data_IF_433950024502
#
_entry.id   IF_433950024502
#
_cell.length_a   1.000
_cell.length_b   1.000
_cell.length_c   1.000
_cell.angle_alpha   90.00
_cell.angle_beta   90.00
_cell.angle_gamma   90.00
#
_symmetry.space_group_name_H-M   'P 1'
#
loop_
_entity.id
_entity.type
_entity.pdbx_description
1 polymer ?
#
# COMPACT_ATOMS: atom_id res chain seq x y z
N UNK A 1 -4.66 20.90 -11.61
CA UNK A 1 -3.67 19.67 -12.02
C UNK A 1 -4.75 18.54 -11.67
N UNK A 2 -5.20 17.71 -12.33
CA UNK A 2 -5.86 16.42 -12.05
C UNK A 2 -5.04 15.40 -11.30
N UNK A 3 -5.71 14.33 -10.99
CA UNK A 3 -5.25 12.69 -10.54
C UNK A 3 -4.69 12.64 -11.53
N UNK A 4 -3.37 12.69 -11.23
CA UNK A 4 -2.19 12.73 -12.60
C UNK A 4 -1.61 11.18 -12.71
N UNK A 5 -2.20 10.40 -12.68
CA UNK A 5 -1.39 9.55 -15.06
C UNK A 5 -2.41 9.41 -15.58
N UNK A 6 -2.28 9.47 -17.13
CA UNK A 6 -3.21 9.19 -18.25
C UNK A 6 -4.32 7.90 -17.75
N UNK A 7 -3.43 6.55 -17.42
CA UNK A 7 -4.42 5.60 -17.07
C UNK A 7 -5.48 6.08 -15.84
N UNK A 8 -4.98 5.90 -14.49
CA UNK A 8 -5.73 6.15 -13.72
C UNK A 8 -6.56 7.03 -13.85
N UNK A 9 -6.52 8.49 -14.32
CA UNK A 9 -7.38 9.54 -14.63
C UNK A 9 -8.26 8.92 -15.52
N UNK A 10 -8.43 8.62 -16.52
CA UNK A 10 -9.45 8.16 -17.65
C UNK A 10 -10.14 6.93 -16.93
N UNK A 11 -9.96 6.14 -15.87
CA UNK A 11 -10.50 4.89 -15.10
C UNK A 11 -11.34 5.52 -13.91
N UNK A 12 -10.75 6.57 -13.64
CA UNK A 12 -11.55 7.60 -12.32
C UNK A 12 -11.90 7.92 -13.04
N UNK A 13 -12.53 8.48 -14.02
CA UNK A 13 -13.32 9.42 -15.05
C UNK A 13 -14.68 8.68 -15.21
N UNK A 14 -13.99 7.08 -15.69
CA UNK A 14 -15.48 6.38 -15.95
C UNK A 14 -16.22 5.97 -14.76
N UNK A 15 -15.49 5.66 -13.63
CA UNK A 15 -15.82 5.64 -12.12
C UNK A 15 -16.63 6.93 -11.59
N UNK A 16 -16.22 7.73 -11.54
CA UNK A 16 -17.07 8.80 -11.15
C UNK A 16 -18.17 8.84 -11.78
N UNK A 17 -18.05 9.24 -13.45
CA UNK A 17 -19.55 9.11 -14.21
C UNK A 17 -20.48 8.30 -13.58
N UNK A 18 -20.24 6.93 -13.89
CA UNK A 18 -20.85 5.61 -13.67
C UNK A 18 -21.48 6.09 -11.98
N UNK A 19 -20.53 5.81 -10.58
CA UNK A 19 -20.75 5.63 -9.57
C UNK A 19 -21.60 7.13 -9.21
N UNK A 20 -21.50 8.41 -9.60
CA UNK A 20 -21.91 9.80 -8.98
C UNK A 20 -23.93 9.32 -9.18
N UNK A 21 -24.60 8.00 -10.09
CA UNK A 21 -25.37 8.32 -10.29
C UNK A 21 -26.38 7.12 -9.25
N UNK A 22 -25.51 6.80 -8.10
CA UNK A 22 -26.19 6.05 -7.50
C UNK A 22 -25.95 7.04 -5.87
N UNK A 23 -27.42 7.15 -4.88
CA UNK A 23 -26.92 7.80 -3.92
C UNK A 23 -26.42 6.71 -2.70
N UNK A 24 -25.26 6.65 -2.84
CA UNK A 24 -24.69 5.90 -2.14
C UNK A 24 -22.73 6.81 -2.25
N UNK A 25 -22.21 6.64 -0.57
CA UNK A 25 -20.76 7.09 -0.21
C UNK A 25 -19.91 5.92 -0.83
N UNK A 26 -18.89 6.36 -2.05
CA UNK A 26 -18.25 5.57 -2.44
C UNK A 26 -16.47 6.78 -2.55
N UNK A 27 -15.82 6.20 -1.63
CA UNK A 27 -14.53 6.96 -1.69
C UNK A 27 -12.97 6.05 -2.21
N UNK A 28 -12.65 6.73 -3.05
CA UNK A 28 -11.01 6.48 -3.53
C UNK A 28 -10.44 6.84 -1.88
N UNK A 29 -9.84 5.83 -1.72
CA UNK A 29 -8.69 5.29 -0.01
C UNK A 29 -7.21 5.35 -0.47
N UNK A 30 -6.44 5.22 0.18
CA UNK A 30 -4.99 4.56 0.36
C UNK A 30 -3.63 5.30 -0.80
N UNK A 31 -2.74 4.14 -0.94
CA UNK A 31 -2.35 4.39 -1.64
C UNK A 31 -2.06 5.42 -3.14
N UNK A 32 -3.09 5.30 -3.40
CA UNK A 32 -3.60 6.02 -4.57
C UNK A 32 -3.81 7.71 -5.01
N UNK A 33 -3.80 8.11 -3.26
CA UNK A 33 -4.34 9.33 -2.83
C UNK A 33 -2.59 10.06 -2.73
N UNK A 34 -1.92 9.11 -1.69
CA UNK A 34 -0.62 9.25 -1.53
C UNK A 34 0.66 9.84 -2.72
N UNK A 35 0.15 8.50 -3.89
CA UNK A 35 1.03 9.14 -4.93
C UNK A 35 0.42 9.52 -5.79
N UNK A 36 -1.03 9.80 -5.68
CA UNK A 36 -1.58 11.03 -6.65
C UNK A 36 -0.33 12.56 -5.84
N UNK A 37 -0.50 13.00 -4.61
CA UNK A 37 0.50 13.91 -3.92
C UNK A 37 1.56 13.95 -3.70
N UNK A 38 2.07 12.79 -4.29
CA UNK A 38 3.54 12.83 -4.76
C UNK A 38 4.12 12.83 -6.46
N UNK A 39 3.08 13.18 -6.95
CA UNK A 39 3.06 12.68 -8.56
C UNK A 39 3.62 11.45 -8.55
N UNK A 40 3.45 10.53 -8.34
CA UNK A 40 3.95 8.92 -9.11
C UNK A 40 2.91 8.37 -9.62
N UNK A 41 3.26 7.10 -10.27
CA UNK A 41 2.40 6.51 -11.25
C UNK A 41 1.51 5.91 -10.28
N UNK A 42 0.09 5.38 -10.49
CA UNK A 42 -0.62 4.81 -10.02
C UNK A 42 -1.31 3.82 -10.92
N UNK A 43 -1.20 2.26 -10.20
CA UNK A 43 -0.98 1.33 -10.49
C UNK A 43 -2.25 0.48 -10.35
N UNK A 44 -3.04 0.90 -9.03
CA UNK A 44 -4.08 0.29 -8.29
C UNK A 44 -5.16 1.01 -7.93
N UNK A 45 -5.96 1.02 -7.95
CA UNK A 45 -7.18 2.09 -7.13
C UNK A 45 -7.73 1.23 -5.96
N UNK A 46 -8.13 1.87 -4.97
CA UNK A 46 -8.50 1.43 -3.66
C UNK A 46 -9.73 2.46 -3.58
N UNK A 47 -11.29 1.31 -3.44
CA UNK A 47 -12.51 1.74 -3.46
C UNK A 47 -12.80 1.15 -2.04
N UNK A 48 -13.52 2.10 -0.89
CA UNK A 48 -14.27 1.58 -0.06
C UNK A 48 -15.90 2.20 -0.34
N UNK A 49 -17.09 1.57 -0.19
CA UNK A 49 -18.60 1.79 -0.81
C UNK A 49 -19.33 1.02 0.77
N UNK A 50 -20.16 1.91 0.83
CA UNK A 50 -21.33 1.55 1.86
C UNK A 50 -22.49 0.63 0.58
N UNK A 51 -22.16 0.32 -0.52
CA UNK A 51 -22.99 -0.80 -1.26
C UNK A 51 -22.15 -2.31 -1.06
N UNK A 52 -22.98 -3.10 -0.72
CA UNK A 52 -22.42 -4.18 -1.22
C UNK A 52 -21.12 -4.69 -2.13
N UNK A 53 -19.81 -4.73 -2.48
CA UNK A 53 -18.94 -4.92 -3.02
C UNK A 53 -18.93 -6.27 -3.71
N UNK A 54 -20.43 -6.90 -4.13
CA UNK A 54 -20.42 -8.45 -4.56
C UNK A 54 -21.52 -7.97 -5.50
N UNK A 55 -22.40 -7.13 -5.13
CA UNK A 55 -23.51 -6.47 -5.76
C UNK A 55 -23.26 -5.77 -6.64
N UNK A 56 -21.91 -4.34 -6.41
CA UNK A 56 -22.02 -3.42 -6.92
C UNK A 56 -20.67 -3.90 -8.09
N UNK A 57 -19.68 -4.50 -7.62
CA UNK A 57 -18.73 -4.96 -8.27
C UNK A 57 -18.53 -5.55 -9.76
N UNK A 58 -19.54 -6.79 -10.28
CA UNK A 58 -20.29 -7.03 -11.51
C UNK A 58 -20.51 -6.25 -12.30
N UNK A 59 -21.49 -4.85 -12.03
CA UNK A 59 -22.15 -3.50 -12.51
C UNK A 59 -20.84 -3.10 -12.60
N UNK A 60 -20.14 -2.88 -12.16
CA UNK A 60 -18.87 -1.72 -12.27
C UNK A 60 -17.91 -2.25 -13.21
N UNK A 61 -17.88 -3.97 -13.04
CA UNK A 61 -16.98 -4.30 -13.60
C UNK A 61 -17.31 -4.42 -15.74
N UNK A 62 -18.55 -4.47 -16.12
CA UNK A 62 -19.52 -4.46 -16.66
C UNK A 62 -19.51 -3.23 -17.81
N UNK A 63 -19.16 -1.86 -16.72
CA UNK A 63 -19.22 -0.74 -17.72
C UNK A 63 -17.95 -0.06 -17.83
N UNK A 64 -16.72 -0.77 -17.00
CA UNK A 64 -15.39 -0.42 -17.43
C UNK A 64 -14.87 -1.73 -18.21
N UNK A 65 -15.40 -2.55 -18.87
CA UNK A 65 -14.78 -3.59 -19.16
C UNK A 65 -14.22 -4.33 -18.88
N UNK A 66 -14.39 -4.68 -17.61
CA UNK A 66 -13.01 -5.68 -16.63
C UNK A 66 -13.63 -6.69 -16.33
N UNK A 67 -13.05 -7.43 -15.62
CA UNK A 67 -13.62 -8.74 -15.26
C UNK A 67 -13.39 -8.99 -13.14
N UNK A 68 -14.78 -9.01 -12.59
CA UNK A 68 -14.74 -8.82 -11.36
C UNK A 68 -14.18 -10.29 -10.54
N UNK A 69 -14.05 -10.18 -9.51
CA UNK A 69 -13.37 -11.48 -8.74
C UNK A 69 -14.02 -11.21 -7.35
N UNK A 70 -14.11 -11.90 -6.89
CA UNK A 70 -14.49 -12.18 -5.43
C UNK A 70 -13.77 -12.57 -4.52
N UNK A 71 -12.63 -11.85 -3.54
CA UNK A 71 -11.72 -12.36 -2.67
C UNK A 71 -11.99 -12.75 -1.46
N UNK A 72 -13.50 -12.35 -0.77
CA UNK A 72 -13.85 -12.26 0.51
C UNK A 72 -15.46 -11.85 0.69
N UNK A 73 -16.24 -12.96 1.38
CA UNK A 73 -17.53 -12.82 1.79
C UNK A 73 -17.70 -11.90 3.04
N UNK A 74 -16.58 -11.83 3.84
CA UNK A 74 -16.94 -11.14 5.12
C UNK A 74 -15.59 -10.75 6.02
N UNK A 75 -15.36 -9.65 5.98
CA UNK A 75 -15.98 -8.41 4.99
C UNK A 75 -15.89 -8.82 3.69
N UNK A 76 -16.94 -8.32 2.96
CA UNK A 76 -16.89 -8.21 1.24
C UNK A 76 -15.76 -7.34 0.72
N UNK A 77 -15.10 -8.15 0.21
CA UNK A 77 -14.39 -7.98 -0.78
C UNK A 77 -13.99 -7.99 -1.87
N UNK A 78 -13.84 -7.41 -3.14
CA UNK A 78 -13.72 -8.00 -4.78
C UNK A 78 -13.01 -7.15 -5.15
N UNK A 79 -12.24 -7.80 -7.02
CA UNK A 79 -11.08 -6.90 -7.21
C UNK A 79 -11.61 -7.02 -8.63
N UNK A 80 -12.01 -5.96 -9.39
CA UNK A 80 -11.98 -5.38 -11.04
C UNK A 80 -10.56 -5.52 -11.87
N UNK A 81 -10.40 -6.30 -12.47
CA UNK A 81 -8.91 -6.65 -13.50
C UNK A 81 -9.34 -5.82 -14.79
N UNK A 82 -8.90 -4.87 -15.55
CA UNK A 82 -8.57 -4.76 -16.64
C UNK A 82 -7.30 -5.09 -17.19
N UNK A 83 -7.83 -5.81 -18.27
CA UNK A 83 -6.65 -7.04 -19.33
C UNK A 83 -6.20 -5.73 -19.90
N UNK A 84 -4.95 -5.63 -20.02
CA UNK A 84 -4.13 -5.29 -21.74
C UNK A 84 -4.25 -6.16 -22.81
N UNK A 85 -4.93 -5.19 -23.75
CA UNK A 85 -4.99 -5.81 -24.95
C UNK A 85 -6.94 -6.17 -25.16
N UNK A 86 -7.62 -5.86 -24.37
CA UNK A 86 -8.75 -5.63 -24.84
C UNK A 86 -9.10 -4.45 -25.60
N UNK A 87 -9.42 -4.39 -26.93
CA UNK A 87 -9.93 -3.23 -28.27
C UNK A 87 -10.32 -1.94 -27.23
N UNK A 88 -11.24 -2.49 -26.26
CA UNK A 88 -11.92 -1.47 -25.17
C UNK A 88 -11.11 -0.53 -24.49
N UNK A 89 -9.97 -1.38 -24.10
CA UNK A 89 -8.86 -1.02 -23.36
C UNK A 89 -7.38 -0.33 -23.40
N UNK A 90 -7.01 -0.59 -24.84
CA UNK A 90 -6.19 -0.04 -25.34
C UNK A 90 -5.42 1.07 -25.36
N UNK A 91 -6.38 2.00 -25.42
CA UNK A 91 -5.63 3.56 -25.06
C UNK A 91 -5.20 3.86 -23.97
N UNK A 92 -5.80 3.23 -22.45
CA UNK A 92 -5.46 3.59 -21.27
C UNK A 92 -4.08 2.64 -20.69
N UNK A 93 -4.57 1.55 -21.10
CA UNK A 93 -3.46 0.32 -20.99
C UNK A 93 -1.87 0.24 -21.33
N UNK A 94 -1.93 0.99 -22.91
CA UNK A 94 -0.46 1.29 -23.16
C UNK A 94 0.45 1.84 -22.62
N UNK A 95 -0.44 2.66 -21.74
CA UNK A 95 0.65 3.51 -20.55
C UNK A 95 1.12 2.89 -19.84
N UNK A 96 0.83 1.79 -19.22
CA UNK A 96 1.74 1.30 -17.94
C UNK A 96 2.28 -0.12 -19.09
N UNK A 97 3.61 0.56 -19.11
CA UNK A 97 4.51 -0.58 -19.21
C UNK A 97 4.27 -1.92 -19.33
N UNK A 98 3.79 -2.43 -20.02
CA UNK A 98 4.21 -4.23 -20.16
C UNK A 98 4.01 -4.97 -19.60
N UNK A 99 3.05 -5.44 -18.48
CA UNK A 99 2.61 -6.31 -17.63
C UNK A 99 1.83 -6.31 -16.98
N UNK A 100 0.62 -7.15 -16.32
CA UNK A 100 -0.43 -6.69 -15.30
C UNK A 100 -0.97 -5.55 -15.25
N UNK A 101 -2.61 -6.09 -15.78
CA UNK A 101 -3.79 -5.03 -16.06
C UNK A 101 -3.65 -4.18 -14.45
N UNK A 102 -4.82 -3.34 -14.79
CA UNK A 102 -4.78 -2.14 -13.68
C UNK A 102 -5.80 -3.10 -12.76
N UNK A 103 -5.74 -2.64 -11.24
CA UNK A 103 -6.47 -3.51 -10.55
C UNK A 103 -7.33 -2.46 -10.06
N UNK A 104 -8.66 -2.98 -9.69
CA UNK A 104 -9.21 -1.49 -8.60
C UNK A 104 -10.14 -2.75 -7.42
N UNK A 105 -9.84 -2.65 -6.28
CA UNK A 105 -9.62 -3.18 -5.20
C UNK A 105 -11.50 -2.39 -4.40
N UNK A 106 -12.45 -3.16 -4.19
CA UNK A 106 -13.65 -2.86 -3.27
C UNK A 106 -13.41 -3.38 -2.38
N UNK A 107 -13.83 -2.28 -1.39
CA UNK A 107 -14.00 -3.45 0.38
C UNK A 107 -15.42 -2.55 1.06
N UNK A 108 -16.36 -3.37 1.23
CA UNK A 108 -17.67 -2.53 2.66
C UNK A 108 -16.91 -1.72 3.14
N UNK A 109 -17.72 -0.69 3.29
CA UNK A 109 -17.56 0.08 4.52
C UNK A 109 -18.48 0.11 5.38
N UNK A 110 -17.83 -0.50 6.77
CA UNK A 110 -18.82 -0.81 7.97
C UNK A 110 -18.56 0.25 8.95
N UNK A 111 -19.67 1.14 8.86
CA UNK A 111 -19.48 2.48 9.89
C UNK A 111 -19.46 3.62 9.00
N UNK A 112 -18.60 4.28 9.51
CA UNK A 112 -18.30 5.81 8.84
C UNK A 112 -16.68 5.48 8.10
N UNK A 113 -16.90 6.44 7.58
CA UNK A 113 -15.06 6.82 6.89
C UNK A 113 -14.07 6.88 7.50
N UNK A 114 -14.57 8.33 8.34
CA UNK A 114 -13.37 8.50 9.19
C UNK A 114 -12.69 7.30 10.16
N UNK A 115 -13.72 6.22 10.60
CA UNK A 115 -13.29 5.08 11.38
C UNK A 115 -12.45 4.29 10.91
N UNK A 116 -12.70 3.64 9.50
CA UNK A 116 -12.01 3.19 8.47
C UNK A 116 -10.86 3.05 8.29
N UNK A 117 -10.61 4.82 8.15
CA UNK A 117 -9.26 5.42 7.68
C UNK A 117 -8.18 5.17 9.19
N UNK A 118 -9.13 5.69 10.26
CA UNK A 118 -8.12 5.02 11.81
C UNK A 118 -8.02 3.42 11.98
N UNK A 119 -7.86 2.85 11.20
CA UNK A 119 -7.84 1.06 10.80
C UNK A 119 -6.86 0.78 9.97
N UNK A 120 -6.36 1.62 8.98
CA UNK A 120 -5.72 1.27 8.26
C UNK A 120 -4.09 1.47 9.32
N UNK A 121 -3.12 1.13 8.03
CA UNK A 121 -1.45 0.87 8.75
C UNK A 121 -1.09 2.22 8.90
N UNK A 122 -0.84 3.18 8.19
CA UNK A 122 -0.13 4.78 8.35
C UNK A 122 -1.00 5.65 7.75
N UNK A 123 -0.31 7.19 8.80
CA UNK A 123 -1.13 8.61 8.20
C UNK A 123 -1.10 8.78 6.60
N UNK A 124 -0.20 8.19 5.92
CA UNK A 124 -0.11 8.85 4.48
C UNK A 124 -0.71 7.47 3.76
N UNK A 125 -1.35 6.71 4.31
CA UNK A 125 -2.49 5.86 3.59
C UNK A 125 -3.61 5.86 4.01
N UNK A 126 -3.88 6.71 5.35
CA UNK A 126 -5.40 7.02 6.06
C UNK A 126 -5.64 8.21 5.15
N UNK A 127 -6.17 8.20 4.09
CA UNK A 127 -6.29 9.53 3.27
C UNK A 127 -8.02 8.82 2.55
N UNK A 128 -8.73 9.90 2.58
CA UNK A 128 -10.04 8.79 1.55
C UNK A 128 -10.89 10.18 0.72
N UNK A 129 -10.91 10.29 -0.37
CA UNK A 129 -11.78 11.01 -1.19
C UNK A 129 -13.11 10.96 -1.96
N UNK A 130 -14.28 11.75 -2.13
CA UNK A 130 -15.26 10.88 -2.48
C UNK A 130 -15.24 10.48 -4.09
N UNK A 131 -15.34 9.75 -4.44
CA UNK A 131 -15.60 9.34 -5.68
C UNK A 131 -15.82 10.53 -7.08
N UNK A 132 -16.48 11.44 -6.10
CA UNK A 132 -17.82 12.43 -7.19
C UNK A 132 -16.91 13.60 -7.03
N UNK A 133 -15.69 13.85 -6.47
CA UNK A 133 -14.85 15.07 -6.33
C UNK A 133 -13.55 14.57 -6.77
N UNK A 134 -12.81 13.27 -7.48
CA UNK A 134 -12.05 13.48 -7.74
C UNK A 134 -11.28 14.04 -9.49
N UNK A 135 -12.47 14.12 -10.35
CA UNK A 135 -12.26 14.72 -11.37
C UNK A 135 -12.52 16.55 -10.75
N UNK A 136 -12.74 17.22 -9.76
CA UNK A 136 -12.34 18.54 -9.63
C UNK A 136 -11.04 19.25 -9.32
N UNK A 137 -10.60 20.13 -9.88
CA UNK A 137 -9.34 20.65 -9.89
C UNK A 137 -9.25 21.18 -8.53
N UNK A 138 -9.79 21.38 -7.56
CA UNK A 138 -9.68 21.66 -5.83
C UNK A 138 -9.73 20.22 -5.37
N UNK A 139 -9.48 18.92 -6.21
CA UNK A 139 -9.77 17.84 -4.80
C UNK A 139 -8.96 17.66 -3.71
N UNK A 140 -7.89 17.90 -4.17
CA UNK A 140 -6.90 18.07 -2.59
C UNK A 140 -7.28 18.61 -1.41
N UNK A 141 -8.12 19.70 -1.63
CA UNK A 141 -8.97 20.59 -0.63
C UNK A 141 -10.52 19.80 -0.06
N UNK A 142 -10.51 19.07 -1.16
CA UNK A 142 -11.83 18.20 -0.60
C UNK A 142 -11.35 16.76 0.06
N UNK A 143 -10.09 16.32 0.42
CA UNK A 143 -9.45 14.87 1.06
C UNK A 143 -9.93 15.13 2.44
N UNK A 144 -10.50 13.95 2.77
CA UNK A 144 -10.97 13.30 4.08
C UNK A 144 -9.34 12.82 4.87
N UNK A 145 -8.59 14.15 5.47
CA UNK A 145 -7.79 13.63 6.25
C UNK A 145 -7.70 13.39 7.73
N UNK A 146 -8.27 12.59 8.70
CA UNK A 146 -8.39 12.78 10.10
C UNK A 146 -7.32 12.67 11.00
N UNK A 147 -6.15 11.71 10.11
CA UNK A 147 -5.11 11.72 11.05
C UNK A 147 -3.45 12.33 10.82
N UNK A 148 -3.77 13.83 9.71
CA UNK A 148 -2.80 14.24 9.21
C UNK A 148 -1.61 13.69 8.15
N UNK A 149 -2.32 12.74 7.94
CA UNK A 149 -1.05 12.19 6.36
C UNK A 149 -0.92 13.09 5.35
N UNK A 150 -1.31 14.19 4.96
CA UNK A 150 -1.19 14.86 3.99
C UNK A 150 0.08 16.11 4.73
N UNK A 151 0.01 15.88 5.88
CA UNK A 151 1.18 16.86 6.81
C UNK A 151 2.55 15.71 6.33
N UNK A 152 2.13 14.39 6.81
CA UNK A 152 3.49 13.52 7.00
C UNK A 152 3.71 13.09 5.38
N UNK A 153 3.29 13.38 4.49
CA UNK A 153 3.45 13.06 3.28
C UNK A 153 4.35 14.21 3.08
N UNK A 154 4.03 15.47 3.14
CA UNK A 154 4.86 16.90 3.12
C UNK A 154 6.60 17.03 3.89
N UNK A 155 6.25 16.27 5.18
CA UNK A 155 7.20 16.20 6.00
C UNK A 155 8.32 14.87 5.65
N UNK A 156 7.52 13.95 4.78
CA UNK A 156 7.98 12.60 4.36
C UNK A 156 8.33 11.83 5.76
N UNK A 157 7.04 11.48 6.37
CA UNK A 157 7.30 11.04 7.78
C UNK A 157 5.73 9.71 7.27
N UNK A 158 6.51 8.08 7.62
CA UNK A 158 5.95 7.13 8.21
C UNK A 158 5.73 7.13 9.53
N UNK A 159 4.46 7.23 9.65
CA UNK A 159 3.64 7.21 11.37
C UNK A 159 2.49 6.02 11.57
N UNK A 160 2.72 5.55 12.23
CA UNK A 160 1.82 4.50 12.43
C UNK A 160 0.32 5.14 12.83
N UNK A 161 -0.79 4.85 12.56
CA UNK A 161 -2.20 5.68 13.16
C UNK A 161 -2.65 5.08 13.86
N UNK A 162 -2.05 4.09 14.62
CA UNK A 162 -2.62 4.05 16.38
C UNK A 162 -1.42 3.30 17.04
N UNK A 163 -1.56 2.76 18.19
CA UNK A 163 -0.65 1.90 18.96
C UNK A 163 -1.05 0.45 19.12
N UNK A 164 -1.52 0.73 18.57
CA UNK A 164 -2.55 -0.83 18.09
C UNK A 164 -2.28 -1.90 17.13
N UNK A 165 -1.25 -0.71 16.02
CA UNK A 165 -1.15 -0.66 14.50
C UNK A 165 -0.75 -2.48 14.12
N UNK A 166 0.18 -2.57 14.76
CA UNK A 166 1.36 -3.65 14.47
C UNK A 166 0.71 -4.83 15.47
N UNK A 167 -0.35 -4.98 16.59
CA UNK A 167 -1.16 -5.97 16.68
C UNK A 167 -2.02 -6.39 16.47
N UNK A 168 -2.74 -5.44 15.51
CA UNK A 168 -3.96 -5.48 14.58
C UNK A 168 -3.47 -6.25 13.37
N UNK A 169 -2.38 -5.90 12.52
CA UNK A 169 -1.40 -7.10 11.99
C UNK A 169 -0.41 -6.50 11.78
N UNK A 170 0.27 -8.14 12.36
CA UNK A 170 2.14 -8.01 12.06
C UNK A 170 2.60 -7.96 10.78
N UNK A 171 2.18 -8.31 9.46
CA UNK A 171 2.98 -7.51 8.62
C UNK A 171 3.68 -6.13 8.62
N UNK A 172 2.79 -5.23 9.43
CA UNK A 172 2.74 -4.13 9.09
C UNK A 172 3.98 -3.56 9.29
N UNK A 173 4.71 -4.30 10.14
CA UNK A 173 6.28 -4.10 10.96
C UNK A 173 7.11 -4.25 9.56
N UNK A 174 6.62 -5.01 8.23
CA UNK A 174 7.52 -5.24 7.25
C UNK A 174 6.97 -4.43 6.87
N UNK A 175 6.09 -3.77 6.23
CA UNK A 175 5.64 -2.52 5.46
C UNK A 175 5.57 -1.59 5.55
N UNK A 176 6.05 -1.40 7.02
CA UNK A 176 6.79 0.40 7.40
C UNK A 176 8.33 0.01 7.03
N UNK A 177 9.03 -0.51 7.04
CA UNK A 177 10.21 -0.59 6.35
C UNK A 177 10.06 -0.40 4.61
N UNK A 178 9.13 -1.43 4.29
CA UNK A 178 8.76 -0.91 2.79
C UNK A 178 8.78 0.17 1.81
N UNK A 179 7.60 0.66 2.89
CA UNK A 179 7.20 1.62 2.45
C UNK A 179 8.17 3.28 2.94
N UNK A 180 8.94 3.02 3.79
CA UNK A 180 10.10 3.87 3.98
C UNK A 180 11.13 3.95 3.12
N UNK A 181 11.51 2.73 2.40
CA UNK A 181 12.33 2.23 1.28
C UNK A 181 12.00 2.97 -0.14
N UNK A 182 10.15 2.98 -0.42
CA UNK A 182 9.54 2.90 -1.16
C UNK A 182 9.79 4.48 -1.72
N UNK A 183 9.24 5.28 -0.79
CA UNK A 183 8.76 7.02 -0.58
C UNK A 183 10.11 7.52 -0.29
N UNK A 184 11.10 6.96 -0.26
CA UNK A 184 12.21 7.82 0.92
C UNK A 184 12.11 8.60 1.82
N UNK A 185 11.30 8.14 2.71
CA UNK A 185 10.51 8.94 4.23
C UNK A 185 11.04 8.13 5.00
N UNK A 186 11.58 8.76 6.15
CA UNK A 186 11.82 8.48 7.49
C UNK A 186 10.53 7.79 8.41
N UNK A 187 10.92 6.55 9.25
CA UNK A 187 9.62 5.95 10.26
C UNK A 187 9.84 7.29 11.47
N UNK A 188 8.54 7.53 11.98
CA UNK A 188 8.46 8.48 13.16
C UNK A 188 8.85 7.77 14.25
N UNK A 189 9.59 8.70 15.19
CA UNK A 189 10.84 8.04 16.51
C UNK A 189 9.35 7.13 17.32
N UNK A 190 8.36 7.86 17.37
CA UNK A 190 7.64 6.45 18.66
C UNK A 190 6.83 5.24 17.20
N UNK A 191 7.00 5.36 16.28
CA UNK A 191 6.47 4.26 15.47
C UNK A 191 7.60 3.34 15.36
N UNK A 192 8.94 3.61 15.31
CA UNK A 192 10.15 2.85 15.76
C UNK A 192 10.22 2.56 16.80
N UNK A 193 9.87 3.12 17.99
CA UNK A 193 9.52 2.53 19.45
C UNK A 193 8.54 0.94 19.56
N UNK A 194 7.39 1.43 18.72
CA UNK A 194 6.40 0.69 18.85
C UNK A 194 6.38 -0.39 17.62
N UNK A 195 7.16 -0.35 16.87
CA UNK A 195 7.85 -1.81 16.10
C UNK A 195 8.48 -2.82 16.21
N UNK A 196 9.74 -1.61 17.49
CA UNK A 196 10.65 -3.31 18.19
C UNK A 196 10.14 -3.57 19.09
N UNK A 197 9.09 -2.97 20.17
CA UNK A 197 7.87 -3.02 20.85
C UNK A 197 7.51 -5.02 20.55
N UNK A 198 6.81 -4.77 19.00
CA UNK A 198 5.94 -5.93 18.83
C UNK A 198 6.77 -6.23 17.52
N UNK A 199 8.13 -6.41 17.54
CA UNK A 199 8.75 -7.00 16.24
C UNK A 199 8.71 -8.84 16.25
N UNK A 200 8.13 -9.09 18.15
CA UNK A 200 7.98 -10.99 17.91
C UNK A 200 7.23 -11.17 17.39
N UNK A 201 6.40 -10.12 17.37
CA UNK A 201 5.00 -10.71 16.16
C UNK A 201 5.46 -10.94 14.84
N UNK A 202 6.19 -10.59 14.17
CA UNK A 202 7.00 -10.84 12.78
C UNK A 202 7.40 -12.50 12.42
N UNK A 203 6.81 -13.18 13.12
CA UNK A 203 7.00 -14.65 13.15
C UNK A 203 5.63 -15.43 13.13
N UNK A 204 4.59 -13.98 13.09
CA UNK A 204 3.06 -14.76 13.06
C UNK A 204 2.51 -14.62 11.87
N UNK A 205 3.35 -13.79 10.93
CA UNK A 205 2.91 -13.17 10.02
C UNK A 205 2.78 -14.38 8.73
N UNK A 206 1.88 -14.90 7.57
CA UNK A 206 2.27 -16.24 7.15
C UNK A 206 3.87 -15.72 5.88
N UNK A 207 4.31 -16.59 6.19
CA UNK A 207 5.35 -17.01 4.94
C UNK A 207 5.20 -16.19 3.37
N UNK A 208 4.00 -16.49 2.72
CA UNK A 208 3.76 -15.48 1.72
C UNK A 208 3.86 -14.84 1.59
N UNK A 209 3.34 -13.28 2.77
CA UNK A 209 3.39 -12.50 3.15
C UNK A 209 4.50 -11.63 3.21
N UNK A 210 5.10 -12.28 4.55
CA UNK A 210 6.80 -12.28 4.91
C UNK A 210 7.81 -12.31 3.23
N UNK A 211 7.76 -13.17 2.64
CA UNK A 211 8.40 -12.93 1.60
C UNK A 211 7.93 -12.27 0.72
N UNK A 212 6.72 -11.59 -0.04
CA UNK A 212 6.22 -10.80 -0.84
C UNK A 212 6.62 -9.52 -0.56
N UNK A 213 6.58 -8.93 0.86
CA UNK A 213 7.25 -7.62 1.27
C UNK A 213 8.75 -7.45 1.21
N UNK A 214 9.44 -8.74 2.10
CA UNK A 214 10.74 -8.59 1.52
C UNK A 214 11.19 -8.86 0.03
N UNK A 215 10.61 -9.22 -0.83
CA UNK A 215 10.86 -9.11 -2.35
C UNK A 215 10.60 -7.75 -2.69
N UNK A 216 9.79 -7.10 -2.36
CA UNK A 216 9.70 -5.91 -2.62
C UNK A 216 11.00 -4.81 -2.00
N UNK A 217 11.20 -5.28 -0.93
CA UNK A 217 12.19 -4.24 -0.12
C UNK A 217 13.70 -4.53 -1.11
N UNK A 218 13.70 -5.99 -1.19
CA UNK A 218 15.18 -6.35 -1.87
C UNK A 218 14.79 -5.98 -3.73
N UNK A 219 14.19 -6.02 -4.43
CA UNK A 219 14.24 -5.33 -5.81
C UNK A 219 14.39 -4.44 -5.57
N UNK A 220 14.91 -3.31 -4.87
CA UNK A 220 15.47 -1.78 -4.81
C UNK A 220 16.37 -1.83 -4.17
N UNK A 221 16.50 -0.62 -4.92
CA UNK A 221 18.49 0.23 -4.92
C UNK A 221 18.66 0.15 -3.60
N UNK A 222 19.19 -0.05 -2.94
CA UNK A 222 19.62 0.11 -1.36
C UNK A 222 19.33 -0.75 -0.85
N UNK A 223 18.71 -1.90 -1.22
CA UNK A 223 18.30 -3.74 -0.46
C UNK A 223 19.33 -3.50 0.90
N UNK A 224 20.60 -3.17 0.49
CA UNK A 224 21.56 -3.33 1.84
C UNK A 224 21.18 -2.42 3.16
N UNK A 225 20.68 -1.45 2.60
CA UNK A 225 20.61 -0.19 3.95
C UNK A 225 19.37 -0.66 4.75
N UNK A 226 18.38 -1.32 3.84
CA UNK A 226 16.95 -1.82 4.28
C UNK A 226 17.26 -2.99 5.01
N UNK A 227 17.78 -4.17 4.75
CA UNK A 227 18.05 -4.98 5.70
C UNK A 227 18.89 -4.59 7.06
N UNK A 228 19.65 -3.80 7.09
CA UNK A 228 20.18 -3.07 8.10
C UNK A 228 18.82 -2.69 9.39
N UNK A 229 18.10 -1.80 8.42
CA UNK A 229 16.70 -1.59 8.57
C UNK A 229 15.99 -2.42 9.59
N UNK A 230 15.74 -3.74 8.95
CA UNK A 230 14.57 -4.89 9.73
C UNK A 230 15.61 -5.27 10.68
N UNK A 231 16.96 -5.50 10.75
CA UNK A 231 17.66 -5.83 11.51
C UNK A 231 18.05 -4.99 13.04
N UNK A 232 18.07 -3.79 13.01
CA UNK A 232 18.10 -2.56 13.90
C UNK A 232 16.76 -3.22 14.52
N UNK A 233 15.77 -2.78 13.93
CA UNK A 233 14.45 -2.92 14.52
C UNK A 233 13.90 -4.02 14.99
N UNK A 234 14.77 -5.09 14.98
CA UNK A 234 15.16 -6.42 15.57
C UNK A 234 13.54 -7.70 15.11
N UNK A 235 13.56 -7.24 13.37
CA UNK A 235 12.61 -7.81 12.59
C UNK A 235 13.47 -9.13 11.98
N UNK A 236 14.41 -9.03 11.34
CA UNK A 236 15.12 -9.47 10.51
C UNK A 236 15.31 -11.12 11.13
N UNK A 237 15.80 -11.35 12.14
CA UNK A 237 15.62 -12.46 13.07
C UNK A 237 15.13 -12.91 13.55
N UNK A 238 14.09 -12.40 13.39
CA UNK A 238 12.65 -13.06 13.94
C UNK A 238 11.84 -13.71 12.88
N UNK A 239 11.78 -13.27 11.63
CA UNK A 239 11.78 -13.78 10.72
C UNK A 239 12.75 -14.82 9.68
N UNK A 240 14.06 -14.94 9.99
CA UNK A 240 15.09 -15.59 9.52
C UNK A 240 16.04 -15.90 10.80
N UNK A 241 16.07 -16.57 11.39
CA UNK A 241 16.92 -16.80 12.68
C UNK A 241 18.23 -17.31 12.75
N UNK A 242 18.41 -17.64 11.50
CA UNK A 242 19.84 -18.75 11.34
C UNK A 242 20.84 -17.17 11.26
N UNK A 243 20.62 -16.14 10.71
CA UNK A 243 20.91 -14.67 10.41
C UNK A 243 21.80 -14.55 11.67
N UNK A 244 20.85 -14.66 13.17
CA UNK A 244 21.24 -14.55 13.90
C UNK A 244 22.95 -15.08 14.61
N UNK A 245 22.87 -15.91 13.99
CA UNK A 245 23.98 -16.80 14.47
C UNK A 245 25.47 -16.59 13.33
N UNK A 246 25.38 -15.66 12.47
CA UNK A 246 25.85 -15.27 11.78
C UNK A 246 26.63 -13.93 12.07
N UNK A 247 25.99 -12.69 13.27
CA UNK A 247 26.46 -11.65 13.59
C UNK A 247 28.26 -11.56 14.22
N UNK A 248 28.04 -12.65 15.14
CA UNK A 248 29.63 -12.56 15.51
C UNK A 248 30.35 -13.45 15.19
N UNK A 249 30.51 -14.19 13.97
CA UNK A 249 31.85 -15.30 13.05
C UNK A 249 32.50 -14.12 12.19
N UNK A 250 33.40 -14.44 13.09
CA UNK A 250 34.98 -13.90 12.51
C UNK A 250 35.21 -14.72 10.95
N UNK A 251 35.54 -13.80 10.45
CA UNK A 251 36.21 -14.61 8.90
C UNK A 251 37.67 -14.69 9.04
N UNK A 252 38.38 -15.82 8.18
CA UNK A 252 39.96 -16.23 8.27
C UNK A 252 40.37 -14.54 7.83
N UNK A 253 41.78 -14.15 8.50
CA UNK A 253 42.25 -12.53 7.94
C UNK A 253 42.02 -12.24 6.17
N UNK A 254 41.98 -13.33 4.88
CA UNK A 254 41.86 -12.66 3.88
C UNK A 254 40.58 -12.64 3.57
N UNK A 255 39.46 -12.17 4.34
CA UNK A 255 38.30 -11.94 4.00
C UNK A 255 37.95 -10.65 5.31
N UNK A 256 37.73 -9.08 4.97
CA UNK A 256 37.89 -7.85 5.62
C UNK A 256 36.61 -7.28 6.59
N UNK A 257 35.21 -8.47 5.85
CA UNK A 257 33.99 -8.16 6.69
C UNK A 257 33.96 -9.38 7.75
N UNK A 258 33.45 -9.10 8.96
CA UNK A 258 32.71 -10.44 9.21
C UNK A 258 31.43 -11.56 8.59
N UNK A 259 31.37 -12.32 8.80
CA UNK A 259 29.82 -13.22 7.99
C UNK A 259 29.00 -12.37 8.04
N UNK A 260 28.60 -11.92 8.70
CA UNK A 260 26.94 -10.65 8.43
C UNK A 260 27.37 -9.53 7.65
N UNK A 261 28.50 -8.90 8.06
CA UNK A 261 28.95 -7.99 7.26
C UNK A 261 28.97 -7.85 5.52
N UNK A 262 29.48 -8.96 5.30
CA UNK A 262 29.71 -10.51 3.89
C UNK A 262 28.41 -10.36 3.00
N UNK A 263 27.68 -10.79 3.90
CA UNK A 263 25.94 -11.13 3.41
C UNK A 263 24.90 -10.22 2.94
N UNK A 264 25.24 -8.73 4.02
CA UNK A 264 25.06 -7.93 3.52
C UNK A 264 25.76 -7.19 2.10
N UNK A 265 26.94 -7.11 1.74
CA UNK A 265 27.78 -6.90 0.83
C UNK A 265 27.70 -7.48 -0.47
N UNK A 266 27.28 -8.70 -0.38
CA UNK A 266 27.04 -9.35 -1.57
C UNK A 266 25.88 -9.79 -2.50
#
# INVERSE_FOLDING_TARGET
DHISDNSASIVLKKLSGYLSTYDSSVYLVGGCLRDSFLNRPIHDLDLVTSLNPHTIGPEIAKHIHGTYIQLTSDPAIGRIILKSGDDHNESYLNSINGTTGFTIDLSHLLGDITANLATRDFTVDSLALNIRDCQKPEWRDLILDPLNGVRDLFTKTIRATSPSTFKDDPCRLLRAVRLSAQLGFLIEPQTVIDIKKHSDLAITVSAERIRDELLNILSRHGAMAQLNVLDKLGILCQIIPELALTKNVTQPSAHYWNVWEHLLHT
#
